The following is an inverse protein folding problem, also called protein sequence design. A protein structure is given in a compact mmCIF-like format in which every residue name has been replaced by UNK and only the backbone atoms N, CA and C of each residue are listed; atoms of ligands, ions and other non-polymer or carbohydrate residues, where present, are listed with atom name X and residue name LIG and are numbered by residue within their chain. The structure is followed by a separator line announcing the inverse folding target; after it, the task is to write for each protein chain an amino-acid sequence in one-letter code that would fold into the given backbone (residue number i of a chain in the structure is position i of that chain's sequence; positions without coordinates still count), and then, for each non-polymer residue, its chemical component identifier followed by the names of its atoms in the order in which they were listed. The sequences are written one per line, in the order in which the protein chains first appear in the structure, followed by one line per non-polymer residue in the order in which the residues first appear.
data_IF_014226261299
#
_entry.id   IF_014226261299
#
_cell.length_a   1.000
_cell.length_b   1.000
_cell.length_c   1.000
_cell.angle_alpha   90.00
_cell.angle_beta   90.00
_cell.angle_gamma   90.00
#
_symmetry.space_group_name_H-M   'P 1'
#
loop_
_entity.id
_entity.type
_entity.pdbx_description
1 polymer ?
#
# COMPACT_ATOMS: atom_id res chain seq x y z
N UNK A 1 1.69 16.52 24.09
CA UNK A 1 1.23 16.16 23.49
C UNK A 1 0.98 16.36 21.96
N UNK A 2 1.22 17.66 21.78
CA UNK A 2 1.15 18.54 20.50
C UNK A 2 2.68 18.80 19.44
N UNK A 3 3.61 18.44 20.22
CA UNK A 3 4.90 17.86 19.66
C UNK A 3 4.97 16.63 18.51
N UNK A 4 4.13 15.65 19.31
CA UNK A 4 4.75 14.08 19.17
C UNK A 4 3.90 13.94 17.53
N UNK A 5 2.99 14.61 16.73
CA UNK A 5 3.24 14.24 15.23
C UNK A 5 3.78 15.32 13.83
N UNK A 6 5.05 15.51 14.52
CA UNK A 6 5.83 16.43 13.52
C UNK A 6 6.66 15.37 13.12
N UNK A 7 6.35 14.13 13.36
CA UNK A 7 7.24 12.93 12.64
C UNK A 7 6.84 11.96 11.57
N UNK A 8 5.65 12.17 11.13
CA UNK A 8 4.91 11.38 10.61
C UNK A 8 4.82 12.31 9.02
N UNK A 9 5.41 13.27 8.40
CA UNK A 9 5.47 14.16 7.72
C UNK A 9 6.44 13.53 6.23
N UNK A 10 5.39 12.79 6.06
CA UNK A 10 5.62 11.28 4.28
C UNK A 10 5.66 12.25 3.53
N UNK A 11 4.61 13.49 3.47
CA UNK A 11 4.56 14.29 2.33
C UNK A 11 4.12 15.74 2.83
N UNK A 12 4.81 17.05 3.32
CA UNK A 12 3.78 18.14 3.74
C UNK A 12 3.32 18.77 3.45
N UNK A 13 3.85 18.68 1.65
CA UNK A 13 2.98 19.08 1.07
C UNK A 13 1.36 18.35 0.78
N UNK A 14 1.62 17.29 0.33
CA UNK A 14 0.34 16.72 0.15
C UNK A 14 -0.22 16.27 1.55
N UNK A 15 0.54 16.43 2.82
CA UNK A 15 -0.61 16.21 3.91
C UNK A 15 -1.24 17.37 4.35
N UNK A 16 -0.17 18.62 3.72
CA UNK A 16 -1.14 20.34 3.84
C UNK A 16 -2.10 20.14 3.25
N UNK A 17 -1.98 19.93 1.66
CA UNK A 17 -2.99 19.32 0.66
C UNK A 17 -4.28 18.95 1.58
N UNK A 18 -3.86 17.81 1.65
CA UNK A 18 -5.42 16.53 2.80
C UNK A 18 -5.78 17.75 3.75
N UNK A 19 -5.29 18.35 4.35
CA UNK A 19 -5.40 19.26 5.74
C UNK A 19 -6.56 19.90 5.17
N UNK A 20 -6.42 20.82 4.10
CA UNK A 20 -7.27 22.17 3.54
C UNK A 20 -8.23 21.62 2.75
N UNK A 21 -8.42 20.66 1.94
CA UNK A 21 -9.05 19.92 0.93
C UNK A 21 -9.47 18.59 1.32
N UNK A 22 -9.71 18.02 1.85
CA UNK A 22 -9.79 16.57 2.70
C UNK A 22 -10.47 15.48 1.92
N UNK A 23 -11.87 16.02 1.45
CA UNK A 23 -12.56 15.51 0.39
C UNK A 23 -12.45 15.38 -0.79
N UNK A 24 -12.18 16.41 -1.47
CA UNK A 24 -11.48 16.66 -3.04
C UNK A 24 -10.51 16.27 -3.32
N UNK A 25 -9.15 16.10 -2.45
CA UNK A 25 -8.59 15.25 -2.55
C UNK A 25 -8.67 13.52 -2.31
N UNK A 26 -9.57 13.34 -1.71
CA UNK A 26 -9.86 11.85 -1.68
C UNK A 26 -10.48 11.54 -3.09
N UNK A 27 -11.75 12.32 -3.28
CA UNK A 27 -12.22 12.30 -4.52
C UNK A 27 -11.33 12.35 -6.10
N UNK A 28 -10.52 13.01 -6.59
CA UNK A 28 -9.91 13.46 -6.78
C UNK A 28 -8.63 11.98 -7.20
N UNK A 29 -8.35 12.11 -6.06
CA UNK A 29 -7.16 10.69 -6.51
C UNK A 29 -7.94 9.11 -6.47
N UNK A 30 -9.42 9.30 -5.77
CA UNK A 30 -10.13 7.99 -6.45
C UNK A 30 -10.22 7.85 -7.91
N UNK A 31 -11.04 8.98 -8.66
CA UNK A 31 -10.94 9.32 -9.84
C UNK A 31 -9.68 9.06 -10.78
N UNK A 32 -8.54 9.75 -10.31
CA UNK A 32 -7.40 9.26 -10.91
C UNK A 32 -7.16 7.71 -10.97
N UNK A 33 -7.24 7.23 -9.43
CA UNK A 33 -6.59 5.56 -9.95
C UNK A 33 -7.44 4.73 -10.09
N UNK A 34 -8.92 5.09 -10.77
CA UNK A 34 -10.10 4.27 -11.25
C UNK A 34 -9.91 3.99 -12.60
N UNK A 35 -10.03 5.83 -12.92
CA UNK A 35 -9.06 5.95 -14.34
C UNK A 35 -7.83 4.86 -14.93
N UNK A 36 -7.17 4.80 -14.25
CA UNK A 36 -5.82 4.14 -14.87
C UNK A 36 -5.97 3.10 -14.20
N UNK A 37 -6.59 2.20 -13.37
CA UNK A 37 -6.93 0.93 -13.02
C UNK A 37 -8.01 0.47 -14.14
N UNK A 38 -8.91 1.01 -14.61
CA UNK A 38 -9.79 0.85 -16.03
C UNK A 38 -9.25 1.03 -17.56
N UNK A 39 -8.35 1.82 -17.23
CA UNK A 39 -7.73 1.75 -18.79
C UNK A 39 -6.44 0.91 -18.67
N UNK A 40 -5.94 0.31 -17.83
CA UNK A 40 -5.02 -0.74 -18.16
C UNK A 40 -6.01 -2.00 -18.38
N UNK A 41 -6.93 -2.43 -17.48
CA UNK A 41 -7.79 -3.70 -17.67
C UNK A 41 -8.36 -3.47 -19.08
N UNK A 42 -8.85 -2.45 -19.37
CA UNK A 42 -9.46 -2.25 -20.82
C UNK A 42 -8.27 -2.40 -21.98
N UNK A 43 -7.06 -1.95 -21.41
CA UNK A 43 -5.94 -2.54 -22.92
C UNK A 43 -5.74 -4.34 -22.36
N UNK A 44 -6.23 -4.84 -21.48
CA UNK A 44 -6.04 -6.04 -21.61
C UNK A 44 -7.47 -6.50 -22.65
N UNK A 45 -7.65 -6.13 -23.01
CA UNK A 45 -9.19 -6.37 -23.90
C UNK A 45 -9.15 -5.30 -25.26
N UNK A 46 -7.75 -4.84 -25.60
CA UNK A 46 -7.49 -4.35 -27.07
C UNK A 46 -8.33 -3.55 -26.95
N UNK A 47 -8.98 -2.51 -25.63
CA UNK A 47 -9.23 -1.20 -25.59
C UNK A 47 -8.34 -0.31 -25.53
N UNK A 48 -7.57 0.78 -26.44
CA UNK A 48 -6.72 1.35 -25.93
C UNK A 48 -7.01 2.84 -25.70
N UNK A 49 -7.62 3.31 -24.12
CA UNK A 49 -7.42 4.27 -23.41
C UNK A 49 -6.27 5.07 -23.14
N UNK A 50 -5.25 4.46 -23.21
CA UNK A 50 -4.12 5.33 -22.98
C UNK A 50 -2.80 4.86 -24.28
N UNK A 51 -2.30 6.30 -24.48
CA UNK A 51 -1.85 6.34 -25.38
C UNK A 51 -0.54 5.59 -25.49
N UNK A 52 -0.21 4.69 -26.71
CA UNK A 52 0.86 3.54 -26.92
C UNK A 52 2.31 3.75 -26.60
N UNK A 53 2.66 5.13 -26.40
CA UNK A 53 4.43 5.19 -26.68
C UNK A 53 4.32 6.38 -25.20
N UNK A 54 5.21 6.19 -24.20
CA UNK A 54 5.74 6.59 -22.95
C UNK A 54 4.94 6.79 -22.05
N UNK A 55 3.66 6.34 -21.43
CA UNK A 55 2.80 5.69 -20.59
C UNK A 55 3.00 4.45 -20.01
N UNK A 56 3.89 3.77 -20.32
CA UNK A 56 2.77 1.81 -20.18
C UNK A 56 3.61 1.76 -18.65
N UNK A 57 4.94 2.30 -18.04
CA UNK A 57 5.50 1.80 -16.66
C UNK A 57 5.29 1.72 -15.24
N UNK A 58 6.03 3.23 -15.54
CA UNK A 58 5.84 4.60 -14.29
C UNK A 58 3.98 4.72 -14.59
N UNK A 59 3.33 5.00 -15.30
CA UNK A 59 2.12 5.66 -14.43
C UNK A 59 1.26 4.33 -14.08
N UNK A 60 1.29 2.77 -14.87
CA UNK A 60 0.84 1.81 -13.66
C UNK A 60 1.59 1.39 -12.46
N UNK A 61 2.70 1.96 -12.41
CA UNK A 61 3.01 1.92 -10.84
C UNK A 61 2.73 2.75 -10.22
N UNK A 62 2.23 4.11 -9.84
CA UNK A 62 2.35 4.89 -9.60
C UNK A 62 0.47 5.07 -8.96
N UNK A 63 -0.16 5.81 -10.49
CA UNK A 63 -1.30 6.30 -10.66
C UNK A 63 -2.33 5.49 -10.05
N UNK A 64 -2.35 4.07 -10.36
CA UNK A 64 -3.56 3.08 -9.71
C UNK A 64 -3.33 2.95 -8.35
N UNK A 65 -2.49 3.32 -7.47
CA UNK A 65 -2.64 3.06 -6.06
C UNK A 65 -2.24 4.50 -4.79
N UNK A 66 -2.53 5.49 -5.81
CA UNK A 66 -2.34 7.13 -5.50
C UNK A 66 -3.52 6.73 -4.47
N UNK A 67 -4.45 6.97 -4.66
CA UNK A 67 -5.96 6.60 -3.51
C UNK A 67 -5.55 5.67 -2.61
N UNK A 68 -5.20 4.34 -2.31
CA UNK A 68 -5.00 3.70 -1.03
C UNK A 68 -3.77 4.77 -0.52
N UNK A 69 -2.94 5.20 -0.43
CA UNK A 69 -2.60 5.98 0.47
C UNK A 69 -2.72 7.32 0.59
N UNK A 70 -3.58 8.20 -0.61
CA UNK A 70 -4.48 9.08 0.36
C UNK A 70 -5.34 8.54 1.38
N UNK A 71 -6.07 7.67 1.06
CA UNK A 71 -7.60 6.85 1.78
C UNK A 71 -6.90 6.28 3.18
N UNK A 72 -5.40 6.29 3.40
CA UNK A 72 -4.67 5.81 4.60
C UNK A 72 -4.51 6.85 5.51
N UNK A 73 -3.91 8.02 4.94
CA UNK A 73 -3.59 9.52 5.51
C UNK A 73 -5.04 9.88 5.68
N UNK A 74 -5.81 9.89 5.19
CA UNK A 74 -7.25 10.65 5.32
C UNK A 74 -7.81 9.59 6.80
N UNK A 75 -7.59 8.35 6.28
CA UNK A 75 -8.41 7.56 7.51
C UNK A 75 -7.16 7.94 9.07
N UNK A 76 -5.75 7.75 8.89
CA UNK A 76 -5.19 8.15 10.11
C UNK A 76 -5.54 9.44 10.63
N UNK A 77 -5.79 10.15 10.11
CA UNK A 77 -6.03 12.11 10.43
C UNK A 77 -7.22 12.03 11.24
N UNK A 78 -8.62 10.75 10.80
CA UNK A 78 -9.78 10.92 11.27
C UNK A 78 -9.52 10.23 12.76
N UNK A 79 -8.96 9.15 12.79
CA UNK A 79 -8.69 8.02 13.68
C UNK A 79 -7.94 9.46 15.27
N UNK A 80 -7.23 9.48 14.35
CA UNK A 80 -6.55 10.73 15.61
C UNK A 80 -7.38 11.93 16.09
N UNK A 81 -8.23 12.34 15.10
CA UNK A 81 -9.10 12.96 15.87
C UNK A 81 -10.43 12.38 16.98
N UNK A 82 -10.02 11.07 16.63
CA UNK A 82 -11.39 10.51 17.44
C UNK A 82 -12.90 10.43 16.38
N UNK A 83 -12.65 10.98 15.58
CA UNK A 83 -14.08 10.81 14.49
C UNK A 83 -14.74 9.81 14.66
N UNK A 84 -13.55 8.87 14.16
CA UNK A 84 -14.11 7.13 13.60
C UNK A 84 -14.50 6.68 14.89
N UNK A 85 -15.49 6.07 14.88
CA UNK A 85 -16.40 4.88 15.75
C UNK A 85 -16.19 3.73 14.91
N UNK A 86 -15.30 2.91 14.68
CA UNK A 86 -15.53 1.62 14.05
C UNK A 86 -16.04 0.60 14.80
N UNK A 87 -16.32 0.65 16.43
CA UNK A 87 -16.33 -0.36 17.28
C UNK A 87 -18.10 -1.17 17.19
N UNK A 88 -18.71 -0.39 16.73
CA UNK A 88 -20.26 -0.49 16.41
C UNK A 88 -20.20 -1.57 14.66
N UNK A 89 -19.60 -1.65 13.80
CA UNK A 89 -19.60 -1.93 12.51
C UNK A 89 -18.80 -3.32 12.36
N UNK A 90 -18.33 -3.91 12.98
CA UNK A 90 -17.59 -5.30 13.08
C UNK A 90 -18.30 -6.61 12.19
N UNK A 91 -19.11 -6.60 12.27
CA UNK A 91 -19.90 -7.81 11.19
C UNK A 91 -20.74 -7.29 9.75
N UNK A 92 -20.71 -5.39 9.93
CA UNK A 92 -21.07 -4.76 8.32
C UNK A 92 -19.39 -5.11 7.72
N UNK A 93 -18.82 -4.54 8.19
CA UNK A 93 -17.49 -4.45 7.95
C UNK A 93 -16.70 -5.88 7.11
N UNK A 94 -16.70 -7.05 8.11
CA UNK A 94 -17.15 -8.70 7.28
C UNK A 94 -18.20 -8.61 6.12
N UNK A 95 -18.93 -8.67 6.35
CA UNK A 95 -20.22 -8.22 4.99
C UNK A 95 -19.56 -7.96 3.90
N UNK A 96 -19.16 -6.94 3.89
CA UNK A 96 -18.82 -5.50 2.95
C UNK A 96 -16.97 -5.91 2.29
N UNK A 97 -16.09 -6.91 3.44
CA UNK A 97 -15.37 -7.83 3.46
C UNK A 97 -15.26 -8.89 2.13
N UNK A 98 -16.24 -9.92 2.63
CA UNK A 98 -16.53 -10.89 1.93
C UNK A 98 -17.56 -10.79 0.95
N UNK A 99 -18.16 -9.56 0.62
CA UNK A 99 -19.33 -9.40 -0.69
C UNK A 99 -18.06 -8.98 -1.85
N UNK A 100 -16.84 -7.84 -1.00
CA UNK A 100 -15.93 -7.27 -2.01
C UNK A 100 -14.88 -8.44 -2.72
N UNK A 101 -14.58 -9.14 -1.86
CA UNK A 101 -13.97 -10.55 -2.38
C UNK A 101 -14.76 -11.45 -3.19
N UNK A 102 -16.41 -11.88 -2.92
CA UNK A 102 -16.63 -12.55 -3.79
C UNK A 102 -16.95 -11.85 -5.20
N UNK A 103 -16.93 -10.72 -5.17
CA UNK A 103 -17.41 -9.90 -6.27
C UNK A 103 -15.58 -9.93 -7.18
N UNK A 104 -14.59 -9.60 -6.35
CA UNK A 104 -12.93 -9.89 -7.18
C UNK A 104 -13.28 -11.17 -7.99
N UNK A 105 -12.90 -12.40 -7.11
CA UNK A 105 -13.40 -13.57 -7.32
C UNK A 105 -14.03 -13.90 -8.75
N UNK A 106 -15.12 -13.54 -8.51
CA UNK A 106 -16.82 -13.55 -9.91
C UNK A 106 -15.68 -12.60 -11.20
N UNK A 107 -14.91 -11.58 -10.84
CA UNK A 107 -14.73 -10.58 -12.17
C UNK A 107 -13.30 -11.57 -12.36
N UNK A 108 -12.37 -11.81 -11.80
CA UNK A 108 -11.10 -13.00 -12.12
C UNK A 108 -11.78 -14.13 -12.56
N UNK A 109 -12.42 -14.52 -12.10
CA UNK A 109 -13.10 -16.40 -13.35
C UNK A 109 -13.52 -15.97 -14.67
N UNK A 110 -14.59 -14.58 -14.88
CA UNK A 110 -15.30 -14.84 -15.78
C UNK A 110 -14.34 -13.89 -16.62
N UNK A 111 -12.93 -13.24 -16.54
CA UNK A 111 -12.39 -12.59 -17.14
C UNK A 111 -10.97 -13.10 -17.47
N UNK A 112 -11.04 -14.75 -16.51
CA UNK A 112 -9.57 -15.21 -16.93
C UNK A 112 -8.44 -14.59 -16.75
N UNK A 113 -8.38 -13.66 -16.00
CA UNK A 113 -7.02 -12.49 -15.83
C UNK A 113 -6.47 -13.02 -14.17
N UNK A 114 -6.15 -13.74 -13.69
CA UNK A 114 -5.72 -14.31 -12.31
C UNK A 114 -4.15 -14.00 -12.55
N UNK A 115 -3.74 -13.67 -13.06
CA UNK A 115 -2.27 -13.17 -13.39
C UNK A 115 -2.21 -11.42 -13.00
N UNK A 116 -3.21 -10.36 -13.28
CA UNK A 116 -3.18 -9.05 -13.79
C UNK A 116 -3.83 -8.58 -12.51
N UNK A 117 -2.79 -7.43 -11.64
CA UNK A 117 -3.31 -7.24 -10.40
C UNK A 117 -3.95 -5.94 -10.53
N UNK A 118 -4.43 -5.64 -11.71
CA UNK A 118 -4.77 -4.05 -11.98
C UNK A 118 -6.30 -4.42 -11.88
N UNK A 119 -7.37 -3.95 -11.53
CA UNK A 119 -8.42 -4.34 -11.91
C UNK A 119 -9.65 -3.50 -11.03
N UNK A 120 -10.51 -2.48 -11.80
CA UNK A 120 -11.30 -1.33 -10.60
C UNK A 120 -12.15 -2.23 -9.82
N UNK A 121 -12.38 -4.09 -9.82
CA UNK A 121 -12.90 -4.51 -8.16
C UNK A 121 -11.90 -4.37 -7.23
N UNK A 122 -10.95 -4.43 -7.44
CA UNK A 122 -9.71 -4.61 -6.73
C UNK A 122 -9.35 -3.27 -5.74
N UNK A 123 -9.87 -2.17 -5.71
CA UNK A 123 -10.24 -1.03 -5.42
C UNK A 123 -11.42 -0.69 -4.13
N UNK A 124 -12.29 -1.75 -4.55
CA UNK A 124 -13.58 -1.81 -3.61
C UNK A 124 -12.61 -3.19 -2.40
N UNK A 125 -12.21 -4.07 -2.96
CA UNK A 125 -11.88 -5.29 -1.77
C UNK A 125 -10.21 -4.64 -0.89
N UNK A 126 -9.40 -3.84 -1.71
CA UNK A 126 -8.61 -3.27 -0.80
C UNK A 126 -9.38 -2.02 0.27
N UNK A 127 -10.06 -1.45 -0.25
CA UNK A 127 -10.62 -0.56 0.61
C UNK A 127 -11.43 -1.27 1.87
N UNK A 128 -12.24 -2.18 1.60
CA UNK A 128 -13.23 -3.05 2.56
C UNK A 128 -11.84 -3.89 3.41
N UNK A 129 -10.76 -4.45 2.58
CA UNK A 129 -10.00 -4.94 3.64
C UNK A 129 -9.07 -3.99 4.64
N UNK A 130 -8.48 -2.76 4.28
CA UNK A 130 -8.30 -1.89 4.87
C UNK A 130 -9.17 -1.45 6.28
N UNK A 131 -10.36 -1.16 5.88
CA UNK A 131 -10.53 -1.36 7.37
C UNK A 131 -11.25 -2.43 8.24
N UNK A 132 -11.58 -3.49 7.84
CA UNK A 132 -11.85 -4.90 8.39
C UNK A 132 -10.44 -5.44 9.08
N UNK A 133 -9.47 -4.93 8.52
CA UNK A 133 -7.95 -5.71 9.49
C UNK A 133 -7.88 -4.53 10.31
N UNK A 134 -8.17 -3.06 9.61
CA UNK A 134 -8.06 -1.91 10.85
C UNK A 134 -8.99 -2.14 12.30
N UNK A 135 -10.11 -2.70 12.02
CA UNK A 135 -11.01 -3.37 13.02
C UNK A 135 -10.56 -4.54 13.80
N UNK A 136 -10.25 -5.57 12.69
CA UNK A 136 -9.43 -6.32 13.55
C UNK A 136 -8.21 -5.91 14.71
N UNK A 137 -7.30 -5.49 13.78
CA UNK A 137 -5.90 -4.95 14.85
C UNK A 137 -6.54 -4.07 16.10
N UNK A 138 -8.10 -3.15 16.22
CA UNK A 138 -8.45 -2.62 17.51
C UNK A 138 -9.16 -3.71 18.57
N UNK A 139 -9.26 -4.64 17.52
CA UNK A 139 -9.94 -5.70 19.09
C UNK A 139 -8.78 -6.96 19.48
N UNK A 140 -8.15 -6.88 18.75
CA UNK A 140 -6.94 -7.78 19.14
C UNK A 140 -5.55 -6.93 19.81
N UNK A 141 -6.14 -6.52 21.00
CA UNK A 141 -5.43 -5.40 21.97
C UNK A 141 -4.43 -5.61 22.57
N UNK A 142 -4.10 -7.37 22.70
CA UNK A 142 -3.06 -7.62 23.71
C UNK A 142 -1.83 -8.68 22.63
N UNK A 143 -1.80 -8.09 21.71
CA UNK A 143 -0.70 -8.51 21.10
C UNK A 143 0.90 -8.33 21.29
N UNK A 144 1.57 -9.28 22.01
CA UNK A 144 3.16 -9.42 22.27
C UNK A 144 3.61 -8.33 21.95
N UNK A 145 4.34 -7.42 22.61
CA UNK A 145 5.06 -6.32 22.71
C UNK A 145 6.15 -5.71 22.08
N UNK A 146 6.69 -7.26 21.86
CA UNK A 146 7.57 -7.10 19.85
C UNK A 146 7.00 -7.61 19.08
N UNK A 147 5.96 -7.92 18.83
CA UNK A 147 5.23 -7.70 17.26
C UNK A 147 4.33 -6.44 16.99
N UNK A 148 3.85 -5.77 18.53
CA UNK A 148 3.74 -4.81 18.32
C UNK A 148 4.77 -3.25 17.80
N UNK A 149 5.43 -3.52 18.26
CA UNK A 149 6.79 -3.05 17.82
C UNK A 149 6.85 -3.15 16.42
N UNK A 150 7.04 -4.21 15.41
CA UNK A 150 7.26 -4.66 14.89
C UNK A 150 6.34 -4.22 13.68
N UNK A 151 4.90 -4.41 14.03
CA UNK A 151 4.17 -3.70 13.10
C UNK A 151 3.73 -2.31 12.60
N UNK A 152 4.63 -1.59 13.86
CA UNK A 152 4.51 -0.30 14.05
C UNK A 152 5.63 0.05 13.02
N UNK A 153 6.82 -0.55 13.31
CA UNK A 153 8.00 -0.16 12.62
C UNK A 153 7.38 -0.23 11.07
N UNK A 154 7.21 -1.52 10.69
CA UNK A 154 6.92 -1.70 9.41
C UNK A 154 5.80 -1.34 8.66
N UNK A 155 4.58 -0.79 9.08
CA UNK A 155 3.58 0.61 8.65
C UNK A 155 4.01 1.44 8.69
N UNK A 156 4.90 2.17 9.02
CA UNK A 156 5.70 3.80 9.05
C UNK A 156 6.88 3.29 7.83
N UNK A 157 7.17 2.05 7.73
CA UNK A 157 8.31 1.85 6.37
C UNK A 157 7.46 1.62 4.82
N UNK A 158 6.47 1.46 5.36
CA UNK A 158 5.49 0.47 3.99
C UNK A 158 5.61 1.56 3.17
N UNK A 159 5.89 2.82 2.69
CA UNK A 159 6.27 3.38 1.93
C UNK A 159 7.58 3.00 0.74
N UNK A 160 8.60 3.06 1.47
CA UNK A 160 10.12 2.56 1.05
C UNK A 160 9.73 1.15 0.87
N UNK A 161 8.95 0.21 1.72
CA UNK A 161 9.35 -1.14 1.56
C UNK A 161 8.34 -1.16 -0.25
N UNK A 162 7.13 -0.08 -0.32
CA UNK A 162 6.40 -0.04 -1.62
C UNK A 162 7.22 -0.07 -2.95
N UNK A 163 8.33 1.58 -2.44
CA UNK A 163 8.84 2.10 -3.34
C UNK A 163 10.07 1.12 -3.92
N UNK A 164 10.95 0.38 -3.01
CA UNK A 164 11.96 -0.39 -3.12
C UNK A 164 11.84 -1.83 -3.48
N UNK A 165 10.21 -1.86 -3.63
CA UNK A 165 10.15 -3.14 -4.14
C UNK A 165 9.38 -3.15 -5.43
N UNK A 166 9.06 -2.05 -6.03
CA UNK A 166 9.07 -1.35 -7.73
C UNK A 166 10.02 -1.53 -8.40
N UNK A 167 11.77 -1.05 -7.50
CA UNK A 167 12.50 -0.37 -8.38
C UNK A 167 13.25 -1.94 -7.99
N UNK A 168 13.52 -3.03 -7.30
CA UNK A 168 13.70 -4.44 -7.23
C UNK A 168 13.06 -4.81 -8.29
N UNK A 169 11.88 -5.28 -8.26
CA UNK A 169 11.15 -5.84 -9.44
C UNK A 169 11.55 -5.10 -10.69
N UNK A 170 11.34 -3.85 -11.08
CA UNK A 170 11.68 -3.40 -12.10
C UNK A 170 13.23 -4.02 -13.12
N UNK A 171 14.45 -3.86 -12.08
CA UNK A 171 15.79 -4.06 -11.76
C UNK A 171 15.81 -6.24 -12.33
N UNK A 172 15.23 -6.24 -11.53
CA UNK A 172 15.08 -7.89 -11.94
C UNK A 172 14.49 -8.08 -13.54
N UNK A 173 13.29 -7.31 -13.58
CA UNK A 173 12.73 -7.52 -15.01
C UNK A 173 13.78 -7.02 -16.29
N UNK A 174 14.96 -6.19 -16.21
CA UNK A 174 15.77 -5.71 -17.02
C UNK A 174 16.54 -6.49 -16.86
N UNK A 175 17.09 -7.40 -16.07
CA UNK A 175 18.52 -8.58 -15.97
C UNK A 175 17.61 -9.49 -16.45
N UNK A 176 16.48 -10.43 -16.30
CA UNK A 176 15.91 -11.53 -16.99
C UNK A 176 16.12 -11.10 -18.71
N UNK A 177 15.20 -10.18 -18.71
CA UNK A 177 15.46 -9.76 -20.61
C UNK A 177 16.62 -9.78 -20.77
N UNK A 178 17.79 -8.88 -20.48
CA UNK A 178 18.95 -9.36 -20.71
C UNK A 178 19.64 -10.81 -20.74
N UNK A 179 19.14 -11.70 -20.08
CA UNK A 179 19.90 -12.96 -20.09
C UNK A 179 19.20 -14.16 -20.57
N UNK A 180 17.85 -13.47 -21.57
CA UNK A 180 16.78 -14.62 -22.45
C UNK A 180 16.70 -15.61 -21.30
N UNK A 181 16.26 -15.49 -19.97
CA UNK A 181 15.71 -16.55 -19.47
C UNK A 181 14.56 -16.08 -18.79
N UNK A 182 13.36 -16.18 -20.37
CA UNK A 182 11.79 -15.96 -19.89
C UNK A 182 11.39 -17.49 -19.09
N UNK A 183 11.75 -18.03 -18.90
CA UNK A 183 11.18 -19.07 -18.74
C UNK A 183 10.98 -19.14 -16.82
N UNK A 184 11.85 -18.36 -16.26
CA UNK A 184 11.71 -18.27 -14.68
C UNK A 184 10.31 -17.30 -14.58
N UNK A 185 9.23 -16.67 -15.68
CA UNK A 185 8.04 -16.61 -15.00
C UNK A 185 7.07 -18.06 -15.20
N UNK A 186 7.15 -18.74 -15.73
CA UNK A 186 6.73 -20.15 -16.38
C UNK A 186 6.26 -21.02 -15.22
N UNK A 187 7.72 -21.37 -14.71
CA UNK A 187 7.17 -21.62 -13.44
C UNK A 187 6.61 -21.29 -12.05
N UNK A 188 5.64 -21.96 -11.32
CA UNK A 188 4.86 -21.61 -10.06
C UNK A 188 5.87 -21.41 -8.95
N UNK A 189 6.48 -22.57 -8.92
CA UNK A 189 7.48 -22.52 -7.72
C UNK A 189 8.58 -21.43 -7.85
N UNK A 190 9.06 -20.66 -9.00
CA UNK A 190 9.92 -20.29 -9.69
C UNK A 190 9.56 -18.78 -9.36
N UNK A 191 8.26 -18.32 -9.76
CA UNK A 191 7.61 -17.26 -9.75
C UNK A 191 7.60 -16.73 -8.06
N UNK A 192 7.42 -18.04 -7.21
CA UNK A 192 6.73 -18.13 -5.75
C UNK A 192 8.38 -17.40 -5.07
N UNK A 193 9.45 -17.89 -5.58
CA UNK A 193 10.44 -17.98 -5.06
C UNK A 193 10.88 -16.44 -4.97
N UNK A 194 10.88 -16.14 -6.54
CA UNK A 194 11.38 -14.83 -6.76
C UNK A 194 10.50 -13.73 -6.22
N UNK A 195 9.23 -13.93 -5.98
CA UNK A 195 8.30 -12.84 -5.45
C UNK A 195 8.47 -13.07 -3.61
N UNK A 196 8.96 -14.23 -2.78
CA UNK A 196 10.17 -14.13 -1.58
C UNK A 196 11.21 -13.26 -1.87
N UNK A 197 12.14 -13.61 -2.93
CA UNK A 197 13.43 -12.84 -2.58
C UNK A 197 13.24 -11.12 -3.11
N UNK A 198 12.38 -11.07 -3.86
CA UNK A 198 12.12 -9.60 -3.97
C UNK A 198 11.22 -8.81 -2.83
N UNK A 199 10.15 -9.76 -2.27
CA UNK A 199 9.78 -9.32 -0.76
C UNK A 199 11.41 -9.25 0.36
N UNK A 200 11.78 -9.89 0.30
CA UNK A 200 13.01 -10.08 0.94
C UNK A 200 14.01 -8.39 1.54
N UNK A 201 14.25 -8.49 -0.14
CA UNK A 201 15.19 -7.68 -0.66
C UNK A 201 14.46 -6.22 -0.95
N UNK A 202 13.42 -5.68 -0.65
CA UNK A 202 13.01 -4.96 -0.76
C UNK A 202 12.45 -4.68 1.06
N UNK A 203 12.47 -5.59 2.13
CA UNK A 203 12.20 -5.00 3.17
C UNK A 203 13.52 -5.02 3.61
N UNK A 204 14.56 -5.58 2.84
CA UNK A 204 16.40 -5.27 3.57
C UNK A 204 16.64 -3.62 3.16
N UNK A 205 16.40 -3.16 1.86
CA UNK A 205 16.73 -2.07 1.32
C UNK A 205 15.83 -1.07 1.68
N UNK A 206 14.40 -1.26 2.33
CA UNK A 206 13.97 -0.48 3.18
C UNK A 206 14.52 -0.24 4.51
N UNK A 207 15.25 -1.08 5.34
CA UNK A 207 15.23 -1.38 6.47
C UNK A 207 17.15 -0.27 6.51
N UNK A 208 17.83 -0.63 5.37
CA UNK A 208 18.85 0.04 5.22
C UNK A 208 18.94 1.46 4.60
N UNK A 209 17.93 1.86 3.86
CA UNK A 209 17.33 3.37 3.95
C UNK A 209 16.93 3.78 5.18
N UNK A 210 16.19 3.26 5.90
CA UNK A 210 15.93 3.65 6.69
C UNK A 210 16.69 4.28 8.37
N UNK A 211 18.33 3.77 7.91
CA UNK A 211 19.09 3.88 8.92
C UNK A 211 20.07 5.11 8.32
N UNK A 212 19.67 5.63 6.84
CA UNK A 212 20.55 6.63 6.57
C UNK A 212 19.77 8.13 6.78
N UNK A 213 20.34 9.31 7.13
CA UNK A 213 19.82 10.97 7.38
C UNK A 213 18.63 11.00 6.17
N UNK A 214 18.26 10.30 5.24
CA UNK A 214 17.83 10.40 3.76
C UNK A 214 16.41 9.75 3.89
N UNK A 215 16.45 8.74 4.87
CA UNK A 215 15.31 8.44 5.33
C UNK A 215 13.90 9.94 5.63
N UNK A 216 14.50 10.85 6.36
CA UNK A 216 13.58 11.70 6.90
C UNK A 216 13.25 12.52 5.99
N UNK A 217 14.16 12.79 4.46
CA UNK A 217 14.09 13.52 3.46
C UNK A 217 12.81 12.50 2.30
N UNK A 218 13.13 11.16 1.98
CA UNK A 218 11.94 10.34 1.99
C UNK A 218 10.28 9.94 2.30
N UNK A 219 10.67 10.72 3.58
CA UNK A 219 9.30 10.41 4.32
C UNK A 219 9.21 9.12 5.08
N UNK A 220 10.21 8.78 5.59
CA UNK A 220 10.57 7.87 6.63
C UNK A 220 11.30 7.89 7.72
N UNK A 221 10.63 7.39 8.55
CA UNK A 221 10.80 7.30 10.85
C UNK A 221 12.22 6.70 10.82
N UNK A 222 12.70 7.17 11.12
CA UNK A 222 14.25 7.16 11.82
C UNK A 222 14.05 5.87 12.92
N UNK A 223 14.66 4.43 12.68
CA UNK A 223 14.34 3.30 12.94
C UNK A 223 15.00 3.30 14.64
N UNK A 224 15.61 4.05 14.91
CA UNK A 224 15.84 4.68 16.43
C UNK A 224 15.08 5.32 17.54
N UNK A 225 14.52 6.47 16.56
CA UNK A 225 13.14 7.02 16.87
C UNK A 225 11.73 6.02 17.55
N UNK A 226 11.97 5.20 16.54
CA UNK A 226 10.28 4.61 17.03
C UNK A 226 10.58 3.28 18.17
N UNK A 227 12.12 2.78 18.18
CA UNK A 227 12.23 2.10 19.60
C UNK A 227 12.85 2.64 20.74
N UNK A 228 12.72 4.17 20.70
CA UNK A 228 13.21 4.72 22.19
C UNK A 228 11.44 5.70 22.44
N UNK A 229 10.61 5.47 21.80
CA UNK A 229 9.47 6.15 22.37
C UNK A 229 8.14 5.37 22.35
N UNK A 230 8.92 3.71 22.24
CA UNK A 230 7.97 2.70 22.80
C UNK A 230 8.55 2.21 24.46
N UNK A 231 9.52 2.75 25.02
CA UNK A 231 10.02 2.46 26.35
C UNK A 231 9.52 3.41 27.42
N UNK A 232 8.99 4.88 26.77
CA UNK A 232 8.44 5.26 27.63
C UNK A 232 7.06 5.65 28.04
N UNK A 233 6.29 4.24 26.88
CA UNK A 233 4.92 4.18 27.41
C UNK A 233 4.59 3.76 28.52
N UNK A 234 5.93 2.30 28.87
CA UNK A 234 6.03 1.63 29.94
C UNK A 234 5.87 2.45 31.34
N UNK A 235 5.93 3.57 31.51
CA UNK A 235 6.31 4.25 32.72
C UNK A 235 4.87 5.57 33.12
N UNK A 236 3.92 4.90 32.26
CA UNK A 236 2.35 5.71 32.85
C UNK A 236 1.36 5.07 32.81
#
# INVERSE_FOLDING_TARGET
MKERLRELDLYPILHKLIKEHEKLILAVSFVVTFYFQLADYLYGYELFLLPKSGFKYYSILFFPWLFYFVLGMYTATKINKGEVKLNKLSVKSFLLWASAYCILMADTILTSTSATSIKPTIVLYSAASFFFLYLLSVHIKDINSSLNKFVKWFSAQSFFIYFSHILVLSELRIFIANKNIDAVWSASIVTILLFISVTIISCVTAYLLSLTPFARVLGGTDARTILSTSSTQKRH
#
